data_IF_319863107177
#
_entry.id   IF_319863107177
#
_cell.length_a   1.000
_cell.length_b   1.000
_cell.length_c   1.000
_cell.angle_alpha   90.00
_cell.angle_beta   90.00
_cell.angle_gamma   90.00
#
_symmetry.space_group_name_H-M   'P 1'
#
loop_
_entity.id
_entity.type
_entity.pdbx_description
1 polymer ?
#
# COMPACT_ATOMS: atom_id res chain seq x y z
N UNK A 1 -19.29 18.91 -34.97
CA UNK A 1 -20.84 19.02 -35.55
C UNK A 1 -21.55 18.29 -34.24
N UNK A 2 -22.09 19.68 -33.70
CA UNK A 2 -23.00 19.64 -32.56
C UNK A 2 -24.40 18.99 -32.79
N UNK A 3 -24.54 17.63 -32.07
CA UNK A 3 -26.43 17.39 -32.09
C UNK A 3 -26.98 18.03 -30.92
N UNK A 4 -27.71 19.07 -30.82
CA UNK A 4 -28.71 19.41 -29.82
C UNK A 4 -29.73 18.64 -30.09
N UNK A 5 -30.56 17.73 -28.98
CA UNK A 5 -31.35 16.96 -28.87
C UNK A 5 -31.98 17.07 -27.08
N UNK A 6 -32.78 18.19 -26.99
CA UNK A 6 -34.04 17.92 -25.66
C UNK A 6 -33.23 18.69 -24.80
N UNK A 7 -33.76 19.57 -24.36
CA UNK A 7 -33.06 20.36 -22.85
C UNK A 7 -33.77 19.52 -21.83
N UNK A 8 -32.55 17.81 -21.80
CA UNK A 8 -32.57 17.17 -20.19
C UNK A 8 -30.98 17.55 -20.27
N UNK A 9 -30.46 18.00 -19.45
CA UNK A 9 -29.08 17.69 -18.88
C UNK A 9 -29.07 16.35 -18.77
N UNK A 10 -28.57 15.67 -19.47
CA UNK A 10 -28.14 14.12 -19.46
C UNK A 10 -27.26 13.27 -18.10
N UNK A 11 -27.24 12.53 -17.84
CA UNK A 11 -26.52 12.26 -16.69
C UNK A 11 -24.70 12.09 -17.28
N UNK A 12 -24.74 12.41 -18.38
CA UNK A 12 -23.54 12.87 -18.93
C UNK A 12 -22.83 13.88 -19.03
N UNK A 13 -23.48 14.35 -18.69
CA UNK A 13 -22.85 16.54 -18.05
C UNK A 13 -22.45 15.97 -16.79
N UNK A 14 -23.03 15.41 -16.03
CA UNK A 14 -22.91 15.11 -14.34
C UNK A 14 -21.65 14.60 -14.63
N UNK A 15 -21.57 13.53 -15.24
CA UNK A 15 -20.25 13.04 -15.48
C UNK A 15 -18.94 13.75 -15.70
N UNK A 16 -18.72 14.36 -16.86
CA UNK A 16 -17.98 15.35 -17.17
C UNK A 16 -17.49 16.03 -16.44
N UNK A 17 -18.52 16.83 -15.82
CA UNK A 17 -17.87 17.84 -14.47
C UNK A 17 -17.39 16.71 -13.44
N UNK A 18 -17.84 15.81 -12.99
CA UNK A 18 -17.12 14.88 -12.22
C UNK A 18 -15.15 13.96 -12.74
N UNK A 19 -15.23 14.09 -13.85
CA UNK A 19 -14.03 14.06 -14.50
C UNK A 19 -12.87 14.86 -14.94
N UNK A 20 -13.35 16.13 -14.33
CA UNK A 20 -13.00 17.58 -13.55
C UNK A 20 -12.49 17.68 -12.76
N UNK A 21 -12.82 16.57 -11.77
CA UNK A 21 -12.41 17.59 -10.32
C UNK A 21 -10.62 16.80 -9.92
N UNK A 22 -10.29 17.34 -9.76
CA UNK A 22 -8.58 17.19 -9.47
C UNK A 22 -8.26 15.75 -8.96
N UNK A 23 -8.05 15.00 -10.01
CA UNK A 23 -7.74 13.50 -10.13
C UNK A 23 -6.33 13.78 -8.96
N UNK A 24 -5.70 14.31 -8.46
CA UNK A 24 -4.06 14.73 -7.73
C UNK A 24 -4.14 14.16 -5.95
N UNK A 25 -5.72 14.77 -5.66
CA UNK A 25 -5.56 14.53 -3.93
C UNK A 25 -6.22 12.71 -4.07
N UNK A 26 -6.96 12.56 -5.07
CA UNK A 26 -7.30 10.85 -4.90
C UNK A 26 -6.00 10.08 -5.29
N UNK A 27 -4.78 10.69 -6.30
CA UNK A 27 -4.11 9.68 -6.79
C UNK A 27 -2.95 9.60 -5.26
N UNK A 28 -2.50 10.54 -4.54
CA UNK A 28 -2.12 10.35 -3.67
C UNK A 28 -1.85 9.72 -2.47
N UNK A 29 -3.34 9.54 -2.44
CA UNK A 29 -3.57 8.59 -1.33
C UNK A 29 -3.83 7.28 -1.22
N UNK A 30 -3.79 6.63 -2.98
CA UNK A 30 -3.45 5.14 -3.47
C UNK A 30 -2.23 5.05 -3.80
N UNK A 31 -1.25 5.91 -3.61
CA UNK A 31 -0.13 5.21 -4.55
C UNK A 31 0.51 4.34 -3.12
N UNK A 32 1.66 3.95 -3.64
CA UNK A 32 2.45 2.46 -3.17
C UNK A 32 3.50 3.75 -2.20
N UNK A 33 3.14 3.01 -1.18
CA UNK A 33 4.28 3.72 -0.12
C UNK A 33 5.32 3.40 0.23
N UNK A 34 6.51 3.89 0.25
CA UNK A 34 7.77 3.23 -0.12
C UNK A 34 8.32 4.27 1.05
N UNK A 35 8.93 3.48 1.89
CA UNK A 35 9.53 3.61 3.28
C UNK A 35 11.88 3.51 2.81
N UNK A 36 12.18 5.16 3.00
CA UNK A 36 13.51 5.19 3.19
C UNK A 36 13.67 5.39 4.29
N UNK A 37 14.94 4.32 4.16
CA UNK A 37 15.15 4.67 5.63
C UNK A 37 17.20 4.82 5.21
N UNK A 38 17.70 5.64 5.36
CA UNK A 38 18.95 6.02 4.94
C UNK A 38 19.53 7.58 6.14
N UNK A 39 20.61 7.27 6.51
CA UNK A 39 21.19 8.74 7.44
C UNK A 39 21.82 9.90 7.12
N UNK A 40 22.40 9.46 5.82
CA UNK A 40 22.72 10.94 5.16
C UNK A 40 21.47 11.30 4.20
N UNK A 41 21.06 12.82 4.31
CA UNK A 41 20.01 13.38 4.11
C UNK A 41 20.16 13.65 2.66
N UNK A 42 21.56 13.74 2.06
CA UNK A 42 21.41 14.30 0.56
C UNK A 42 20.69 12.34 -0.35
N UNK A 43 21.78 11.73 0.16
CA UNK A 43 21.13 10.17 -0.79
C UNK A 43 19.76 10.04 -0.50
N UNK A 44 19.31 10.18 0.62
CA UNK A 44 17.64 10.18 0.88
C UNK A 44 16.75 10.81 0.27
N UNK A 45 17.46 12.19 0.65
CA UNK A 45 16.75 13.16 -0.78
C UNK A 45 16.76 13.20 -2.23
N UNK A 46 17.54 12.51 -2.95
CA UNK A 46 18.10 12.27 -4.27
C UNK A 46 17.26 10.74 -4.20
N UNK A 47 17.38 10.16 -3.28
CA UNK A 47 16.50 8.77 -3.46
C UNK A 47 14.93 9.26 -3.91
N UNK A 48 14.58 9.80 -3.04
CA UNK A 48 13.03 10.68 -3.42
C UNK A 48 13.03 11.44 -4.07
N UNK A 49 13.77 11.76 -4.36
CA UNK A 49 13.16 12.66 -5.84
C UNK A 49 12.86 12.10 -7.24
N UNK A 50 13.90 10.53 -6.91
CA UNK A 50 13.71 9.50 -8.00
C UNK A 50 12.22 8.93 -7.64
N UNK A 51 11.97 8.68 -7.03
CA UNK A 51 10.46 7.75 -6.39
C UNK A 51 9.39 8.71 -6.40
N UNK A 52 9.14 9.92 -5.82
CA UNK A 52 8.38 10.83 -5.62
C UNK A 52 7.10 11.05 -6.59
N UNK A 53 7.66 10.97 -8.12
CA UNK A 53 6.41 10.72 -9.33
C UNK A 53 5.49 9.32 -8.95
N UNK A 54 5.85 8.25 -8.70
CA UNK A 54 5.43 6.80 -8.96
C UNK A 54 5.00 6.72 -7.62
N UNK A 55 5.53 6.95 -6.71
CA UNK A 55 5.21 6.39 -5.27
C UNK A 55 5.36 7.84 -3.80
N UNK A 56 4.33 7.09 -3.25
CA UNK A 56 4.48 8.03 -2.04
C UNK A 56 5.94 7.39 -0.94
N UNK A 57 6.44 8.64 -0.82
CA UNK A 57 7.44 8.47 -0.09
C UNK A 57 7.35 8.70 1.25
N UNK A 58 8.02 8.33 2.23
CA UNK A 58 8.33 8.34 3.62
C UNK A 58 9.46 8.16 4.01
N UNK A 59 10.29 8.90 5.14
CA UNK A 59 11.27 8.79 5.26
C UNK A 59 11.62 8.76 6.75
N UNK A 60 12.84 8.05 7.16
CA UNK A 60 13.36 7.78 8.37
C UNK A 60 14.97 7.64 8.44
N UNK A 61 15.57 8.18 9.04
CA UNK A 61 17.18 8.79 9.49
C UNK A 61 17.84 7.12 9.91
N UNK A 62 17.11 6.56 10.43
CA UNK A 62 17.87 5.54 11.26
C UNK A 62 16.55 4.31 11.34
N UNK A 63 17.10 3.33 11.33
CA UNK A 63 16.22 1.69 11.76
C UNK A 63 15.13 2.41 13.10
N UNK A 64 15.62 2.90 14.00
CA UNK A 64 14.56 3.24 15.33
C UNK A 64 13.56 4.31 15.21
N UNK A 65 13.73 5.21 13.94
CA UNK A 65 12.82 6.26 13.87
C UNK A 65 11.71 5.72 12.63
N UNK A 66 12.43 4.52 11.87
CA UNK A 66 12.09 3.82 10.90
C UNK A 66 10.72 2.79 11.91
N UNK A 67 11.11 1.76 12.92
CA UNK A 67 10.02 1.40 13.69
C UNK A 67 9.20 2.16 14.44
N UNK A 68 9.22 3.52 14.82
CA UNK A 68 8.29 4.10 15.41
C UNK A 68 7.58 4.37 14.39
N UNK A 69 7.66 4.99 13.30
CA UNK A 69 7.00 5.39 12.22
C UNK A 69 6.09 3.90 11.95
N UNK A 70 6.65 3.80 11.48
CA UNK A 70 5.50 1.76 11.53
C UNK A 70 4.59 1.25 12.76
N UNK A 71 4.78 1.80 13.49
CA UNK A 71 3.52 1.67 14.43
C UNK A 71 2.55 2.42 14.15
N UNK A 72 2.60 3.34 13.33
CA UNK A 72 1.20 4.61 13.08
C UNK A 72 0.84 4.29 11.64
N UNK A 73 1.65 3.80 10.44
CA UNK A 73 1.21 4.07 9.43
C UNK A 73 1.95 2.37 8.94
N UNK A 74 1.11 2.10 7.80
CA UNK A 74 1.92 0.99 7.02
C UNK A 74 2.52 1.24 5.71
N UNK A 75 3.70 0.72 5.19
CA UNK A 75 3.77 0.56 4.28
C UNK A 75 4.10 -0.58 3.21
N UNK A 76 4.64 -0.05 2.01
CA UNK A 76 4.50 -1.18 0.60
C UNK A 76 5.66 -1.84 0.28
N UNK A 77 6.59 -1.33 0.21
CA UNK A 77 7.74 -1.25 0.43
C UNK A 77 8.94 -0.83 1.26
N UNK A 78 10.09 -1.16 1.52
CA UNK A 78 10.62 -0.68 2.56
C UNK A 78 12.40 -0.62 1.73
N UNK A 79 13.21 0.39 1.65
CA UNK A 79 14.67 0.57 1.06
C UNK A 79 15.32 0.83 2.50
N UNK A 80 16.07 -0.02 2.49
CA UNK A 80 16.77 0.57 3.82
C UNK A 80 18.65 0.53 3.80
N UNK A 81 19.28 1.43 4.32
CA UNK A 81 20.75 1.41 4.14
C UNK A 81 21.24 0.04 5.04
N UNK A 82 22.38 -0.04 4.75
CA UNK A 82 22.54 -1.41 5.57
C UNK A 82 23.53 -0.36 7.18
N UNK A 83 24.22 0.65 6.49
CA UNK A 83 24.88 1.27 6.99
C UNK A 83 24.14 2.40 7.92
N UNK A 84 23.77 2.58 9.07
CA UNK A 84 23.06 3.22 9.69
C UNK A 84 23.63 3.39 11.39
N UNK A 85 23.25 4.68 11.86
CA UNK A 85 23.87 4.90 13.66
C UNK A 85 22.24 4.04 14.20
N UNK A 86 22.66 4.15 15.58
CA UNK A 86 21.59 3.41 16.34
C UNK A 86 20.79 1.97 16.23
N UNK A 87 20.56 1.55 14.92
CA UNK A 87 19.77 1.08 14.24
C UNK A 87 20.03 0.25 12.79
N UNK A 88 21.16 -0.48 12.99
CA UNK A 88 21.50 -0.76 11.28
C UNK A 88 20.77 -1.56 10.67
N UNK A 89 20.16 -1.70 9.10
CA UNK A 89 19.86 -2.22 8.58
C UNK A 89 19.22 -3.59 8.69
N UNK A 90 20.19 -4.49 8.69
CA UNK A 90 20.43 -5.84 9.17
C UNK A 90 19.46 -6.46 10.99
N UNK A 91 19.42 -5.27 11.52
CA UNK A 91 19.00 -5.38 13.28
C UNK A 91 17.40 -4.65 12.80
N UNK A 92 17.63 -3.60 11.94
CA UNK A 92 16.23 -3.26 11.29
C UNK A 92 15.25 -4.32 11.23
N UNK A 93 15.75 -5.17 10.20
CA UNK A 93 15.09 -6.42 9.45
C UNK A 93 14.74 -7.25 10.15
N UNK A 94 15.75 -7.49 11.49
CA UNK A 94 15.42 -8.46 12.13
C UNK A 94 14.44 -8.36 12.98
N UNK A 95 14.44 -7.31 13.43
CA UNK A 95 13.06 -7.03 14.13
C UNK A 95 11.71 -6.66 13.52
N UNK A 96 12.07 -5.78 12.25
CA UNK A 96 10.71 -5.71 11.61
C UNK A 96 9.91 -6.77 10.93
N UNK A 97 10.59 -8.26 10.58
CA UNK A 97 10.26 -9.45 10.21
C UNK A 97 9.11 -9.91 11.76
N UNK A 98 9.54 -9.24 12.85
CA UNK A 98 8.69 -10.24 13.66
C UNK A 98 7.16 -9.65 14.24
N UNK A 99 7.43 -8.30 13.46
CA UNK A 99 5.79 -7.76 13.22
C UNK A 99 5.29 -7.54 11.92
N UNK A 100 6.24 -7.67 10.84
CA UNK A 100 5.24 -7.75 9.18
C UNK A 100 6.52 -8.75 8.75
N UNK A 101 6.00 -9.97 8.26
CA UNK A 101 6.81 -11.19 7.18
C UNK A 101 6.62 -10.97 5.53
N UNK A 102 5.51 -9.73 5.11
CA UNK A 102 5.48 -9.56 3.98
C UNK A 102 5.86 -8.36 3.31
N UNK A 103 5.94 -7.60 3.87
CA UNK A 103 6.15 -6.18 2.91
C UNK A 103 7.61 -6.30 2.63
N UNK A 104 8.00 -6.05 1.27
CA UNK A 104 9.19 -6.46 1.02
C UNK A 104 9.96 -5.55 1.81
N UNK A 105 11.40 -5.86 1.66
CA UNK A 105 12.85 -4.99 2.00
C UNK A 105 13.43 -5.00 0.88
N UNK A 106 14.32 -3.98 0.22
CA UNK A 106 15.58 -3.93 -0.53
C UNK A 106 16.33 -3.63 0.71
N UNK A 107 17.51 -3.73 0.67
CA UNK A 107 18.96 -3.27 1.36
C UNK A 107 19.77 -2.56 0.19
N UNK A 108 20.03 -1.89 0.87
CA UNK A 108 21.23 -0.84 0.24
C UNK A 108 23.09 -1.23 1.03
N UNK A 109 23.28 -1.49 0.07
CA UNK A 109 25.06 -1.61 0.81
C UNK A 109 25.83 -1.68 0.00
N UNK A 110 27.35 -1.59 0.72
CA UNK A 110 28.44 -1.34 -0.24
C UNK A 110 29.04 -2.14 -0.45
N UNK A 111 30.09 -2.39 -1.50
CA UNK A 111 30.46 -3.87 -2.32
C UNK A 111 31.08 -4.78 -1.66
N UNK A 112 31.73 -4.15 -0.39
CA UNK A 112 32.42 -4.85 0.13
C UNK A 112 31.94 -5.64 1.65
N UNK A 113 30.44 -5.53 1.73
CA UNK A 113 29.83 -6.52 2.53
C UNK A 113 28.99 -7.65 2.02
N UNK A 114 29.02 -7.56 0.56
CA UNK A 114 28.91 -9.04 -0.09
C UNK A 114 28.99 -10.47 0.66
N UNK A 115 29.85 -10.08 1.30
CA UNK A 115 30.16 -11.53 1.78
C UNK A 115 29.35 -12.25 2.84
N UNK A 116 28.44 -11.25 3.46
CA UNK A 116 27.79 -11.11 4.89
C UNK A 116 26.31 -11.63 4.28
N UNK A 117 26.01 -11.61 2.69
CA UNK A 117 25.22 -11.65 2.47
C UNK A 117 24.38 -13.27 2.69
N UNK A 118 24.88 -14.22 3.16
CA UNK A 118 24.16 -15.62 3.70
C UNK A 118 23.28 -15.22 4.75
N UNK A 119 24.20 -14.46 6.13
CA UNK A 119 23.19 -13.85 7.04
C UNK A 119 21.82 -12.94 6.32
N UNK A 120 22.06 -12.29 5.60
CA UNK A 120 20.79 -11.22 5.38
C UNK A 120 19.63 -12.28 4.87
N UNK A 121 20.05 -13.08 4.15
CA UNK A 121 18.85 -13.76 3.54
C UNK A 121 18.26 -14.78 4.27
N UNK A 122 18.81 -15.43 5.78
CA UNK A 122 18.05 -15.63 6.71
C UNK A 122 17.60 -15.07 7.83
N UNK A 123 17.16 -13.42 7.29
CA UNK A 123 16.71 -12.57 8.62
C UNK A 123 15.56 -12.37 7.98
N UNK A 124 15.43 -12.40 6.11
CA UNK A 124 13.93 -12.13 6.09
C UNK A 124 14.30 -10.98 4.33
N UNK A 125 15.12 -10.93 4.54
CA UNK A 125 15.79 -9.71 2.94
C UNK A 125 14.96 -9.87 1.38
N UNK A 126 14.74 -9.28 0.78
CA UNK A 126 13.77 -9.81 -0.25
C UNK A 126 14.57 -9.27 -1.57
N UNK A 127 15.41 -8.20 -1.59
CA UNK A 127 16.72 -7.81 -2.26
C UNK A 127 17.39 -6.98 -1.76
N UNK A 128 18.69 -7.48 -2.65
CA UNK A 128 19.97 -6.45 -2.44
C UNK A 128 20.71 -5.53 -3.77
N UNK A 129 20.85 -4.17 -3.04
CA UNK A 129 21.24 -3.14 -4.18
C UNK A 129 22.64 -2.83 -3.99
N UNK A 130 23.74 -2.67 -4.48
CA UNK A 130 25.17 -2.28 -4.01
C UNK A 130 25.37 -0.61 -4.45
N UNK A 131 25.78 0.19 -3.73
CA UNK A 131 25.86 1.64 -3.67
C UNK A 131 27.19 1.59 -4.46
N UNK A 132 27.14 2.63 -5.49
CA UNK A 132 26.50 3.92 -5.37
C UNK A 132 25.47 3.54 -6.10
N UNK A 133 24.06 4.00 -5.46
CA UNK A 133 22.73 3.39 -6.38
C UNK A 133 22.25 4.21 -7.91
N UNK A 134 21.69 2.98 -8.44
CA UNK A 134 21.75 3.29 -9.70
C UNK A 134 20.16 3.17 -9.90
N UNK A 135 19.28 4.39 -9.99
CA UNK A 135 18.27 4.84 -9.59
C UNK A 135 16.94 4.25 -10.85
N UNK A 136 17.85 3.94 -12.08
CA UNK A 136 16.87 2.92 -12.70
C UNK A 136 16.73 1.63 -13.03
N UNK A 137 17.92 0.88 -12.31
CA UNK A 137 18.19 -0.66 -11.68
C UNK A 137 17.24 -0.53 -10.58
N UNK A 138 17.29 0.57 -9.14
CA UNK A 138 16.30 0.56 -8.24
C UNK A 138 15.05 0.67 -8.61
N UNK A 139 14.49 1.56 -9.41
CA UNK A 139 13.32 1.28 -10.30
C UNK A 139 12.16 0.02 -10.28
N UNK A 140 13.42 -0.68 -11.37
CA UNK A 140 12.83 -2.26 -11.90
C UNK A 140 12.99 -3.10 -11.02
N UNK A 141 13.74 -2.85 -9.77
CA UNK A 141 14.18 -4.10 -8.67
C UNK A 141 12.95 -3.56 -7.44
N UNK A 142 11.82 -2.26 -7.54
CA UNK A 142 10.90 -1.80 -6.49
C UNK A 142 9.93 -2.69 -7.18
N UNK A 143 9.42 -2.48 -8.45
CA UNK A 143 8.68 -3.21 -9.77
C UNK A 143 8.59 -4.66 -9.45
N UNK A 144 9.61 -5.09 -9.50
CA UNK A 144 9.35 -6.23 -9.23
C UNK A 144 9.09 -6.97 -7.72
N UNK A 145 9.59 -6.53 -6.79
CA UNK A 145 9.34 -6.72 -5.39
C UNK A 145 7.96 -6.14 -5.16
N UNK A 146 7.30 -5.18 -5.81
CA UNK A 146 6.00 -5.39 -5.12
C UNK A 146 5.05 -6.29 -6.38
N UNK A 147 5.78 -6.79 -7.47
CA UNK A 147 4.84 -7.58 -8.23
C UNK A 147 5.00 -9.34 -7.63
N UNK A 148 5.81 -9.17 -6.71
CA UNK A 148 6.00 -10.43 -5.83
C UNK A 148 5.22 -10.34 -5.30
N UNK A 149 5.38 -9.70 -4.56
CA UNK A 149 4.46 -9.05 -2.98
C UNK A 149 2.45 -9.32 -3.38
N UNK A 150 2.40 -9.13 -4.74
CA UNK A 150 1.02 -8.82 -5.67
C UNK A 150 0.77 -7.46 -4.88
N UNK A 151 1.33 -6.80 -4.80
CA UNK A 151 0.80 -5.24 -4.57
C UNK A 151 0.65 -4.38 -6.05
N UNK A 152 -0.72 -4.05 -6.06
CA UNK A 152 -1.08 -3.74 -7.02
C UNK A 152 -0.77 -2.02 -7.12
N UNK A 153 -0.25 -1.99 -7.77
CA UNK A 153 -0.61 0.05 -8.37
C UNK A 153 -1.79 0.23 -9.28
N UNK A 154 -2.32 -1.54 -9.82
CA UNK A 154 -3.49 -1.03 -10.88
C UNK A 154 -4.75 -0.61 -9.90
N UNK A 155 -5.42 0.34 -10.92
CA UNK A 155 -6.83 1.45 -9.93
C UNK A 155 -7.89 0.09 -9.81
N UNK A 156 -7.55 -1.45 -10.33
CA UNK A 156 -8.27 -2.40 -10.33
C UNK A 156 -7.83 -3.62 -9.75
N UNK A 157 -8.88 -4.15 -8.51
CA UNK A 157 -8.08 -5.45 -8.53
C UNK A 157 -9.13 -6.35 -9.20
N UNK A 158 -9.04 -7.60 -9.89
CA UNK A 158 -9.03 -8.33 -10.21
C UNK A 158 -9.38 -10.50 -9.42
N UNK A 159 -10.22 -10.58 -9.04
CA UNK A 159 -10.17 -11.71 -8.55
C UNK A 159 -11.10 -12.56 -9.26
N UNK A 160 -10.66 -13.86 -9.98
CA UNK A 160 -11.43 -14.24 -10.77
C UNK A 160 -12.49 -13.51 -11.29
N UNK A 161 -13.96 -13.46 -11.32
CA UNK A 161 -15.04 -13.00 -11.95
C UNK A 161 -15.47 -11.31 -11.38
N UNK A 162 -14.49 -11.50 -10.33
CA UNK A 162 -15.01 -10.21 -9.92
C UNK A 162 -13.52 -9.11 -9.53
N UNK A 163 -14.00 -8.00 -10.33
CA UNK A 163 -13.35 -6.85 -10.56
C UNK A 163 -13.98 -5.58 -9.76
N UNK A 164 -12.46 -4.91 -8.79
CA UNK A 164 -12.82 -3.98 -7.54
C UNK A 164 -11.83 -2.76 -8.31
N UNK A 165 -12.84 -1.56 -9.14
CA UNK A 165 -12.31 -0.48 -9.23
C UNK A 165 -12.39 0.53 -8.64
N UNK A 166 -11.39 1.42 -8.50
CA UNK A 166 -11.24 2.27 -7.70
C UNK A 166 -11.66 3.94 -8.76
N UNK A 167 -11.61 3.74 -9.40
CA UNK A 167 -12.79 5.26 -10.52
C UNK A 167 -13.72 4.82 -10.27
N UNK A 168 -14.65 4.08 -9.97
CA UNK A 168 -16.12 4.07 -9.76
C UNK A 168 -16.06 3.73 -8.28
N UNK A 169 -15.16 3.19 -7.32
CA UNK A 169 -15.56 3.08 -6.23
C UNK A 169 -16.93 1.63 -5.85
N UNK A 170 -16.91 0.77 -6.86
CA UNK A 170 -18.05 -0.02 -7.74
C UNK A 170 -17.02 -1.55 -7.33
N UNK A 171 -17.60 -2.66 -7.07
CA UNK A 171 -17.58 -4.02 -7.14
C UNK A 171 -18.18 -4.71 -8.59
N UNK A 172 -17.48 -5.42 -8.81
CA UNK A 172 -18.75 -5.71 -9.93
C UNK A 172 -18.33 -7.56 -9.84
N UNK A 173 -19.00 -8.32 -10.43
CA UNK A 173 -19.12 -9.38 -10.61
C UNK A 173 -20.52 -9.97 -11.68
N UNK A 174 -19.72 -10.48 -12.78
CA UNK A 174 -19.93 -10.75 -13.72
C UNK A 174 -21.14 -10.00 -14.37
N UNK A 175 -23.11 -9.71 -14.04
CA UNK A 175 -24.21 -8.57 -14.15
C UNK A 175 -23.97 -7.62 -13.56
N UNK A 176 -23.71 -8.37 -11.78
CA UNK A 176 -24.18 -7.71 -10.78
C UNK A 176 -22.71 -6.50 -10.69
N UNK A 177 -23.24 -5.38 -9.88
CA UNK A 177 -22.63 -4.35 -9.38
C UNK A 177 -22.88 -3.70 -8.36
N UNK A 178 -22.62 -3.42 -7.37
CA UNK A 178 -22.30 -3.13 -6.05
C UNK A 178 -21.43 -1.72 -6.03
N UNK A 179 -21.70 -0.45 -5.72
CA UNK A 179 -21.67 0.92 -5.35
C UNK A 179 -21.23 0.80 -3.97
N UNK A 180 -20.16 1.33 -3.48
CA UNK A 180 -19.80 1.39 -2.10
C UNK A 180 -19.83 2.49 -1.94
N UNK A 181 -19.94 3.43 -0.37
CA UNK A 181 -19.56 4.35 0.33
C UNK A 181 -18.30 4.33 -0.29
N UNK A 182 -17.65 5.56 -0.26
CA UNK A 182 -16.09 5.93 0.12
C UNK A 182 -15.38 5.11 1.38
N UNK A 183 -15.55 5.15 2.47
CA UNK A 183 -15.01 4.55 3.43
C UNK A 183 -15.01 2.66 3.22
N UNK A 184 -15.91 2.34 2.70
CA UNK A 184 -16.28 0.97 2.72
C UNK A 184 -15.53 0.74 1.63
N UNK A 185 -16.12 1.55 0.31
CA UNK A 185 -14.62 0.81 -0.76
C UNK A 185 -13.21 1.41 -0.56
N UNK A 186 -12.79 2.21 0.07
CA UNK A 186 -10.98 2.48 0.68
C UNK A 186 -10.70 1.24 1.74
N UNK A 187 -11.62 0.87 2.50
CA UNK A 187 -11.29 -0.32 3.27
C UNK A 187 -11.24 -1.34 2.37
N UNK A 188 -12.47 -2.13 1.94
CA UNK A 188 -12.25 -3.28 0.70
C UNK A 188 -11.20 -3.41 0.19
N UNK A 189 -11.11 -2.00 -1.17
CA UNK A 189 -9.70 -2.00 -1.77
C UNK A 189 -8.30 -2.06 -0.58
N UNK A 190 -8.46 -1.47 0.05
CA UNK A 190 -7.16 -1.60 1.02
C UNK A 190 -6.96 -3.21 1.25
N UNK A 191 -7.59 -3.86 2.18
CA UNK A 191 -7.76 -5.55 2.44
C UNK A 191 -7.18 -5.90 1.62
N UNK A 192 -7.72 -6.01 0.37
CA UNK A 192 -7.68 -6.85 -0.98
C UNK A 192 -6.67 -6.32 -1.70
N UNK A 193 -6.34 -5.01 -2.62
CA UNK A 193 -4.71 -5.01 -2.76
C UNK A 193 -3.67 -5.56 -1.66
N UNK A 194 -3.57 -5.92 -0.85
CA UNK A 194 -2.54 -6.87 0.16
C UNK A 194 -3.32 -8.34 0.85
N UNK A 195 -3.35 -9.40 -0.45
CA UNK A 195 -3.46 -10.45 0.21
C UNK A 195 -2.80 -10.90 1.58
N UNK A 196 -3.51 -11.13 2.37
CA UNK A 196 -2.97 -11.92 3.54
C UNK A 196 -2.11 -11.08 4.51
N UNK A 197 -2.31 -9.87 4.45
CA UNK A 197 -1.46 -8.84 5.05
C UNK A 197 -2.19 -8.28 6.22
N UNK A 198 -1.95 -9.00 7.14
CA UNK A 198 -2.81 -8.17 8.55
C UNK A 198 -2.80 -6.54 9.05
N UNK A 199 -3.59 -5.62 9.07
CA UNK A 199 -3.98 -4.38 9.08
C UNK A 199 -3.86 -4.38 10.38
N UNK A 200 -3.07 -3.66 11.64
CA UNK A 200 -3.66 -2.95 12.71
C UNK A 200 -5.02 -2.23 12.36
N UNK A 201 -5.71 -2.38 13.09
CA UNK A 201 -6.86 -0.99 13.72
C UNK A 201 -6.48 0.34 13.39
N UNK A 202 -5.08 0.70 14.34
CA UNK A 202 -4.23 1.97 13.72
C UNK A 202 -4.23 2.58 12.51
N UNK A 203 -3.49 1.59 11.92
CA UNK A 203 -3.07 1.85 10.68
C UNK A 203 -4.36 1.75 9.25
N UNK A 204 -5.73 1.16 9.54
CA UNK A 204 -6.65 1.41 9.14
C UNK A 204 -7.05 2.33 9.33
N UNK A 205 -7.27 2.63 10.19
CA UNK A 205 -7.66 4.05 11.10
C UNK A 205 -6.99 5.47 10.33
N UNK A 206 -5.55 5.25 10.38
CA UNK A 206 -4.66 6.49 9.97
C UNK A 206 -4.95 6.65 8.21
N UNK A 207 -4.68 5.47 7.85
CA UNK A 207 -4.82 5.21 6.59
C UNK A 207 -6.08 5.83 5.92
N UNK A 208 -7.22 5.09 6.55
CA UNK A 208 -8.85 5.65 6.20
C UNK A 208 -8.83 6.85 6.49
N UNK A 209 -9.11 7.06 7.87
CA UNK A 209 -9.86 8.19 8.47
C UNK A 209 -9.29 9.41 8.54
N UNK A 210 -8.15 9.43 8.43
CA UNK A 210 -6.54 10.19 8.90
C UNK A 210 -6.17 9.91 10.20
N UNK A 211 -4.93 10.64 10.37
CA UNK A 211 -4.16 10.47 12.08
C UNK A 211 -5.35 11.62 12.86
N UNK A 212 -5.64 12.32 12.12
CA UNK A 212 -6.80 13.96 13.21
C UNK A 212 -8.09 13.44 13.24
N UNK A 213 -8.20 12.21 12.74
CA UNK A 213 -10.33 11.94 13.02
C UNK A 213 -10.57 11.60 13.94
N UNK A 214 -11.84 12.39 14.68
CA UNK A 214 -12.09 11.31 15.87
C UNK A 214 -12.86 9.85 15.57
N UNK A 215 -12.27 9.02 14.49
CA UNK A 215 -13.10 7.85 14.36
C UNK A 215 -12.52 6.69 15.73
N UNK A 216 -12.84 5.47 15.64
CA UNK A 216 -12.22 4.88 16.90
C UNK A 216 -12.39 3.14 16.45
N UNK A 217 -12.31 2.00 16.95
CA UNK A 217 -12.02 1.14 16.58
C UNK A 217 -13.43 0.08 16.35
N UNK A 218 -14.59 1.00 17.34
CA UNK A 218 -16.11 0.89 16.60
C UNK A 218 -16.46 1.07 15.31
N UNK A 219 -15.59 2.50 14.55
CA UNK A 219 -15.84 2.66 13.33
C UNK A 219 -15.23 1.41 12.35
N UNK A 220 -14.27 1.06 12.68
CA UNK A 220 -13.70 0.51 11.72
C UNK A 220 -14.28 -1.12 11.82
N UNK A 221 -14.79 -1.74 12.72
CA UNK A 221 -15.48 -2.64 13.20
C UNK A 221 -16.84 -2.22 12.23
N UNK A 222 -17.53 -1.59 12.36
CA UNK A 222 -18.89 -1.13 12.03
C UNK A 222 -18.78 -1.55 9.98
N UNK A 223 -17.40 -0.88 9.55
CA UNK A 223 -17.83 -1.15 7.94
C UNK A 223 -16.75 -2.54 7.68
N UNK A 224 -16.31 -3.35 8.58
CA UNK A 224 -16.25 -4.34 8.43
C UNK A 224 -17.29 -5.59 8.52
N UNK A 225 -18.42 -5.07 9.23
CA UNK A 225 -19.21 -5.29 9.21
C UNK A 225 -19.83 -5.85 8.13
N UNK A 226 -20.41 -4.06 7.63
CA UNK A 226 -21.22 -3.93 6.47
C UNK A 226 -20.78 -4.25 5.03
N UNK A 227 -19.10 -4.32 4.86
CA UNK A 227 -18.89 -5.16 3.98
C UNK A 227 -19.24 -6.66 3.89
N UNK A 228 -18.87 -7.37 5.12
CA UNK A 228 -19.26 -8.76 4.95
C UNK A 228 -20.62 -9.01 4.80
N UNK A 229 -21.88 -8.26 5.24
CA UNK A 229 -23.27 -8.51 5.13
C UNK A 229 -23.51 -7.87 3.43
N UNK A 230 -22.69 -7.26 3.14
CA UNK A 230 -22.76 -6.68 1.50
C UNK A 230 -22.43 -7.83 0.27
N UNK A 231 -21.15 -8.35 0.99
CA UNK A 231 -20.62 -9.52 0.30
C UNK A 231 -20.43 -10.85 0.62
N UNK A 232 -21.90 -11.24 1.72
CA UNK A 232 -22.12 -12.42 1.90
C UNK A 232 -22.05 -13.79 1.38
N UNK A 233 -22.53 -13.82 0.22
CA UNK A 233 -22.74 -14.50 -1.06
C UNK A 233 -21.61 -14.79 -1.96
N UNK A 234 -20.51 -13.99 -1.37
CA UNK A 234 -19.36 -13.46 -2.76
C UNK A 234 -18.17 -14.52 -1.93
N UNK A 235 -17.99 -15.56 -2.82
CA UNK A 235 -16.93 -16.24 -2.26
C UNK A 235 -15.49 -16.38 -2.81
N UNK A 236 -14.79 -15.12 -3.41
CA UNK A 236 -14.00 -14.96 -4.19
C UNK A 236 -12.90 -14.43 -3.02
N UNK A 237 -13.55 -13.70 -1.95
CA UNK A 237 -12.76 -12.94 -1.25
C UNK A 237 -13.19 -13.34 0.04
N UNK A 238 -12.50 -12.91 1.43
CA UNK A 238 -13.24 -12.87 2.73
C UNK A 238 -12.09 -12.05 3.53
N UNK A 239 -12.89 -11.20 3.98
CA UNK A 239 -12.07 -10.30 5.24
C UNK A 239 -12.41 -11.32 6.43
N UNK A 240 -10.72 -11.51 7.02
CA UNK A 240 -11.12 -12.43 8.24
C UNK A 240 -10.28 -11.54 9.49
N UNK A 241 -11.05 -11.49 10.67
CA UNK A 241 -10.39 -10.76 11.90
C UNK A 241 -9.50 -11.98 12.60
N UNK A 242 -8.26 -11.12 12.25
CA UNK A 242 -7.24 -11.92 13.15
C UNK A 242 -7.18 -10.75 15.00
N UNK A 243 -7.58 -12.10 16.02
CA UNK A 243 -7.79 -11.01 16.93
C UNK A 243 -6.78 -11.31 17.82
N UNK A 244 -7.04 -9.46 18.69
CA UNK A 244 -5.99 -8.91 19.24
C UNK A 244 -5.08 -8.13 18.44
N UNK A 245 -5.47 -8.07 16.77
CA UNK A 245 -4.57 -7.31 15.63
C UNK A 245 -5.04 -6.49 14.98
N UNK A 246 -6.00 -6.66 14.37
CA UNK A 246 -6.82 -6.38 13.45
C UNK A 246 -7.42 -6.88 12.13
N UNK A 247 -7.49 -6.80 10.66
CA UNK A 247 -8.01 -7.63 9.78
C UNK A 247 -7.29 -8.00 8.40
N UNK A 248 -7.07 -8.81 7.35
CA UNK A 248 -6.61 -8.63 6.56
C UNK A 248 -7.87 -9.42 5.64
N UNK A 249 -7.12 -8.84 4.41
CA UNK A 249 -7.89 -9.67 3.35
C UNK A 249 -7.30 -10.85 2.57
N UNK A 250 -8.50 -11.93 2.65
CA UNK A 250 -7.75 -13.37 1.96
C UNK A 250 -8.41 -13.82 0.47
N UNK A 251 -8.04 -13.70 -0.19
CA UNK A 251 -8.71 -14.29 -2.01
C UNK A 251 -8.62 -15.95 -1.70
N UNK A 252 -9.83 -16.04 -2.50
CA UNK A 252 -10.42 -17.76 -2.66
C UNK A 252 -9.41 -18.04 -4.01
N UNK A 253 -8.82 -19.04 -4.51
CA UNK A 253 -8.88 -19.31 -5.93
C UNK A 253 -10.57 -20.35 -6.65
#
# INVERSE_FOLDING_TARGET
KIFIVNDKITEWETWYQIFLMPSFALQEKYMVKVLIIEDDSSARLVTKLHLRNEYQVVEASDGMEAMELLKHQSVDLIIADVMMPKMNGYEFVEQFRMMDKNTPVLLLTAKKEWQDKKMGFAIGIDDYMTKPVNYEELQWRIRALLRRAKISNEKQIIIGDVVISEDFNMVVRGEEKITLPKKEFELLFKLLSYPNKIFTVSQILDDIWGYDSNSDETTVRTHINRLRKKFADWNEFEIVTIRGLGYRGELNE
#
